data_IF_634422154012
#
_entry.id   IF_634422154012
#
_cell.length_a   1.000
_cell.length_b   1.000
_cell.length_c   1.000
_cell.angle_alpha   90.00
_cell.angle_beta   90.00
_cell.angle_gamma   90.00
#
_symmetry.space_group_name_H-M   'P 1'
#
loop_
_entity.id
_entity.type
_entity.pdbx_description
1 polymer ?
#
# COMPACT_ATOMS: atom_id res chain seq x y z
N UNK A 1 -31.57 47.06 -17.70
CA UNK A 1 -31.23 46.07 -18.06
C UNK A 1 -30.09 45.65 -17.39
N UNK A 2 -28.86 46.64 -18.41
CA UNK A 2 -27.77 46.04 -17.61
C UNK A 2 -27.15 46.78 -16.24
N UNK A 3 -27.66 48.15 -16.14
CA UNK A 3 -27.74 48.54 -14.55
C UNK A 3 -27.75 47.81 -13.51
N UNK A 4 -29.26 46.98 -13.82
CA UNK A 4 -29.68 46.24 -12.88
C UNK A 4 -28.90 44.90 -12.21
N UNK A 5 -28.92 44.36 -13.54
CA UNK A 5 -28.00 43.15 -13.69
C UNK A 5 -26.46 43.24 -12.73
N UNK A 6 -25.81 44.63 -12.81
CA UNK A 6 -24.75 45.08 -12.62
C UNK A 6 -24.41 45.34 -11.18
N UNK A 7 -25.87 45.97 -10.60
CA UNK A 7 -26.52 45.88 -9.34
C UNK A 7 -26.34 44.91 -8.38
N UNK A 8 -27.20 43.75 -8.89
CA UNK A 8 -27.41 42.50 -8.45
C UNK A 8 -26.07 41.59 -8.05
N UNK A 9 -25.19 42.03 -9.34
CA UNK A 9 -24.01 40.92 -9.11
C UNK A 9 -23.01 42.19 -7.69
N UNK A 10 -22.84 42.89 -7.82
CA UNK A 10 -22.51 44.12 -6.64
C UNK A 10 -23.27 43.44 -5.41
N UNK A 11 -24.34 43.31 -5.18
CA UNK A 11 -25.26 42.71 -3.55
C UNK A 11 -24.70 41.64 -3.39
N UNK A 12 -24.70 40.40 -4.49
CA UNK A 12 -24.18 38.93 -4.32
C UNK A 12 -23.01 38.90 -3.62
N UNK A 13 -21.96 39.82 -3.56
CA UNK A 13 -20.63 39.96 -3.41
C UNK A 13 -20.50 40.24 -2.16
N UNK A 14 -21.33 41.39 -1.80
CA UNK A 14 -21.78 42.01 -0.57
C UNK A 14 -22.19 41.12 0.61
N UNK A 15 -23.33 40.42 0.47
CA UNK A 15 -23.77 39.68 0.41
C UNK A 15 -22.94 38.12 1.41
N UNK A 16 -22.08 37.69 0.55
CA UNK A 16 -21.30 36.77 0.53
C UNK A 16 -20.03 37.31 1.13
N UNK A 17 -19.22 38.34 1.21
CA UNK A 17 -18.35 38.81 2.27
C UNK A 17 -18.89 39.30 3.18
N UNK A 18 -20.17 39.66 3.62
CA UNK A 18 -20.56 39.79 4.83
C UNK A 18 -20.77 38.40 5.93
N UNK A 19 -21.09 37.83 5.37
CA UNK A 19 -21.53 36.32 5.43
C UNK A 19 -20.18 35.18 5.87
N UNK A 20 -19.17 35.87 5.48
CA UNK A 20 -17.53 35.15 5.56
C UNK A 20 -17.01 35.73 6.66
N UNK A 21 -17.53 37.35 6.90
CA UNK A 21 -16.78 38.09 8.19
C UNK A 21 -17.34 37.68 9.08
N UNK A 22 -18.62 37.25 9.10
CA UNK A 22 -19.69 36.79 10.24
C UNK A 22 -19.14 35.23 10.75
N UNK A 23 -18.79 34.50 9.54
CA UNK A 23 -18.24 32.99 9.60
C UNK A 23 -16.64 33.05 10.41
N UNK A 24 -15.76 33.84 9.62
CA UNK A 24 -14.98 33.79 10.96
C UNK A 24 -14.57 34.63 12.03
N UNK A 25 -15.36 35.65 12.41
CA UNK A 25 -15.70 36.15 13.59
C UNK A 25 -15.83 34.76 14.76
N UNK A 26 -17.55 34.28 13.83
CA UNK A 26 -17.51 32.71 14.87
C UNK A 26 -16.94 31.71 15.18
N UNK A 27 -15.91 30.99 14.06
CA UNK A 27 -14.70 30.56 14.66
C UNK A 27 -13.79 30.72 14.92
N UNK A 28 -13.43 32.29 15.29
CA UNK A 28 -12.46 32.99 16.05
C UNK A 28 -12.71 32.24 17.45
N UNK A 29 -13.99 32.97 17.94
CA UNK A 29 -15.02 33.08 18.79
C UNK A 29 -14.47 31.47 19.65
N UNK A 30 -14.75 30.85 18.68
CA UNK A 30 -14.45 29.35 19.26
C UNK A 30 -13.83 28.74 19.41
N UNK A 31 -12.40 29.13 19.25
CA UNK A 31 -11.39 28.23 19.41
C UNK A 31 -10.01 28.81 18.07
N UNK A 32 -10.17 30.04 18.05
CA UNK A 32 -9.09 30.88 17.90
C UNK A 32 -7.98 30.48 16.44
N UNK A 33 -9.32 29.94 15.49
CA UNK A 33 -8.86 29.23 14.20
C UNK A 33 -9.47 30.36 13.21
N UNK A 34 -8.16 31.03 12.69
CA UNK A 34 -8.75 31.43 11.46
C UNK A 34 -8.80 30.71 9.87
N UNK A 35 -10.18 30.61 9.81
CA UNK A 35 -10.72 29.84 8.21
C UNK A 35 -10.07 30.41 6.96
N UNK A 36 -9.55 31.69 7.10
CA UNK A 36 -8.99 31.70 5.35
C UNK A 36 -7.41 31.96 5.64
N UNK A 37 -6.93 31.93 6.76
CA UNK A 37 -5.29 32.11 7.01
C UNK A 37 -4.97 30.58 7.48
N UNK A 38 -5.48 29.58 7.94
CA UNK A 38 -5.11 28.64 8.60
C UNK A 38 -5.75 27.32 7.47
N UNK A 39 -6.91 27.16 6.84
CA UNK A 39 -7.63 26.60 6.13
C UNK A 39 -8.11 27.31 4.68
N UNK A 40 -8.41 26.48 3.74
CA UNK A 40 -8.81 26.93 2.74
C UNK A 40 -10.15 26.30 2.41
N UNK A 41 -10.84 25.26 3.13
CA UNK A 41 -11.77 24.92 3.45
C UNK A 41 -13.13 25.13 5.21
N UNK A 42 -13.99 25.05 4.64
CA UNK A 42 -14.91 24.45 5.92
C UNK A 42 -14.31 23.16 6.64
N UNK A 43 -13.99 22.10 5.93
CA UNK A 43 -13.83 20.85 6.56
C UNK A 43 -12.47 20.98 7.17
N UNK A 44 -11.79 21.54 6.29
CA UNK A 44 -10.35 21.68 7.30
C UNK A 44 -10.32 22.76 8.36
N UNK A 45 -11.43 23.48 8.43
CA UNK A 45 -11.07 24.31 9.54
C UNK A 45 -12.00 23.96 11.00
N UNK A 46 -12.82 23.49 10.96
CA UNK A 46 -13.75 22.31 11.30
C UNK A 46 -13.16 21.40 11.88
N UNK A 47 -11.76 20.72 11.22
CA UNK A 47 -11.17 19.94 11.82
C UNK A 47 -9.92 20.39 12.71
N UNK A 48 -9.48 21.70 12.08
CA UNK A 48 -8.56 22.46 13.06
C UNK A 48 -8.78 22.61 14.35
N UNK A 49 -10.33 22.94 14.40
CA UNK A 49 -11.21 23.54 15.32
C UNK A 49 -11.24 22.63 16.60
N UNK A 50 -11.56 21.34 16.14
CA UNK A 50 -11.50 20.13 16.98
C UNK A 50 -10.34 19.70 17.15
N UNK A 51 -9.32 19.25 16.85
CA UNK A 51 -7.95 18.87 17.09
C UNK A 51 -7.76 20.41 18.46
N UNK A 52 -7.66 21.52 18.12
CA UNK A 52 -6.95 22.30 18.89
C UNK A 52 -7.75 22.24 20.37
N UNK A 53 -9.19 22.12 20.35
CA UNK A 53 -10.35 22.15 21.42
C UNK A 53 -10.91 21.17 21.76
N UNK A 54 -10.98 19.87 21.25
CA UNK A 54 -11.87 19.07 22.01
C UNK A 54 -11.20 17.70 21.80
N UNK A 55 -9.66 17.57 20.50
CA UNK A 55 -9.56 16.34 20.90
C UNK A 55 -8.43 16.46 22.10
N UNK A 56 -8.44 15.31 22.34
CA UNK A 56 -7.77 14.81 24.23
C UNK A 56 -6.56 14.39 23.50
N UNK A 57 -5.30 14.40 24.35
CA UNK A 57 -3.96 14.39 23.78
C UNK A 57 -4.34 12.73 24.21
N UNK A 58 -3.33 11.53 22.93
CA UNK A 58 -2.89 10.61 22.60
C UNK A 58 -4.40 9.35 22.33
N UNK A 59 -5.62 10.30 21.91
CA UNK A 59 -6.90 9.15 21.34
C UNK A 59 -7.14 9.20 19.92
N UNK A 60 -6.01 9.64 19.24
CA UNK A 60 -5.80 9.54 17.49
C UNK A 60 -4.80 8.26 17.64
N UNK A 61 -5.13 6.92 17.03
CA UNK A 61 -3.94 6.06 16.76
C UNK A 61 -3.13 6.61 15.81
N UNK A 62 -1.68 6.21 15.79
CA UNK A 62 -1.15 6.41 15.22
C UNK A 62 -0.57 4.70 14.44
N UNK A 63 -0.82 5.66 12.75
CA UNK A 63 -0.84 4.35 11.84
C UNK A 63 0.15 4.77 11.33
N UNK A 64 1.37 3.42 11.84
CA UNK A 64 3.20 3.30 11.69
C UNK A 64 2.66 3.51 9.64
N UNK A 65 4.27 4.17 9.06
CA UNK A 65 4.20 4.20 7.72
C UNK A 65 3.83 3.12 7.41
N UNK A 66 3.64 2.14 7.88
CA UNK A 66 3.49 0.45 7.28
C UNK A 66 2.59 -0.57 7.54
N UNK A 67 1.38 0.40 8.72
CA UNK A 67 0.05 -0.56 9.47
C UNK A 67 0.67 -1.12 10.07
N UNK A 68 -0.32 -1.15 11.26
CA UNK A 68 -0.34 -2.03 12.50
C UNK A 68 0.36 -3.49 12.07
N UNK A 69 0.00 -3.92 10.84
CA UNK A 69 0.23 -5.90 10.97
C UNK A 69 1.50 -5.54 9.96
N UNK A 70 2.49 -5.94 11.39
CA UNK A 70 3.80 -6.02 10.11
C UNK A 70 3.58 -6.84 8.46
N UNK A 71 3.69 -6.40 7.72
CA UNK A 71 3.63 -6.12 6.19
C UNK A 71 4.78 -7.57 5.58
N UNK A 72 4.01 -8.86 6.50
CA UNK A 72 4.66 -10.17 5.84
C UNK A 72 4.63 -10.09 4.50
N UNK A 73 6.04 -10.34 3.91
CA UNK A 73 5.87 -10.13 2.10
C UNK A 73 4.87 -11.41 1.59
N UNK A 74 4.07 -11.40 1.84
CA UNK A 74 3.32 -12.83 1.36
C UNK A 74 2.06 -12.35 0.16
N UNK A 75 2.28 -12.94 -0.97
CA UNK A 75 1.11 -12.38 -2.00
C UNK A 75 -0.11 -12.84 -1.34
N UNK A 76 -1.15 -11.92 -2.34
CA UNK A 76 -2.58 -12.18 -1.88
C UNK A 76 -2.76 -13.82 -2.51
N UNK A 77 -2.41 -13.92 -3.58
CA UNK A 77 -3.00 -15.25 -4.57
C UNK A 77 -2.42 -16.37 -4.02
N UNK A 78 -0.86 -16.22 -2.99
CA UNK A 78 -0.93 -17.26 -1.94
C UNK A 78 -1.34 -17.46 -1.38
N UNK A 79 -2.12 -16.36 -0.36
CA UNK A 79 -3.23 -16.72 1.06
C UNK A 79 -4.29 -17.17 0.33
N UNK A 80 -5.16 -16.94 -0.84
CA UNK A 80 -6.20 -17.48 -1.29
C UNK A 80 -6.11 -18.80 -1.92
N UNK A 81 -4.83 -19.44 -2.27
CA UNK A 81 -4.72 -20.71 -2.57
C UNK A 81 -4.62 -21.82 -1.38
N UNK A 82 -3.76 -21.13 -0.62
CA UNK A 82 -3.72 -21.84 0.75
C UNK A 82 -5.00 -21.85 1.75
N UNK A 83 -6.18 -21.15 1.39
CA UNK A 83 -7.31 -20.95 2.58
C UNK A 83 -8.27 -21.94 1.02
N UNK A 84 -8.17 -22.04 0.15
CA UNK A 84 -8.39 -22.60 -0.82
C UNK A 84 -8.30 -24.40 -0.60
N UNK A 85 -7.23 -24.69 -0.11
CA UNK A 85 -6.40 -25.94 -0.19
C UNK A 85 -7.24 -26.35 1.51
N UNK A 86 -6.92 -25.43 2.80
CA UNK A 86 -7.35 -25.84 3.54
C UNK A 86 -8.80 -25.64 3.45
N UNK A 87 -9.97 -25.49 2.77
CA UNK A 87 -10.64 -25.66 2.68
C UNK A 87 -11.28 -27.17 2.03
N UNK A 88 -10.75 -27.42 0.91
CA UNK A 88 -10.95 -28.50 -0.41
C UNK A 88 -10.59 -29.52 0.77
N UNK A 89 -9.37 -29.85 1.50
CA UNK A 89 -8.68 -30.65 2.56
C UNK A 89 -8.68 -30.90 3.49
N UNK A 90 -9.58 -30.30 4.48
CA UNK A 90 -9.83 -30.17 5.75
C UNK A 90 -8.74 -30.34 6.63
N UNK A 91 -7.60 -29.42 5.97
CA UNK A 91 -6.80 -29.53 7.37
C UNK A 91 -6.38 -28.04 7.67
N UNK A 92 -5.88 -27.94 8.72
CA UNK A 92 -5.72 -26.35 8.93
C UNK A 92 -3.84 -25.79 8.62
N UNK A 93 -3.92 -25.10 7.78
CA UNK A 93 -2.83 -24.73 7.65
C UNK A 93 -2.12 -23.09 8.08
N UNK A 94 -1.19 -23.20 8.80
CA UNK A 94 -0.62 -21.80 9.21
C UNK A 94 0.22 -20.78 8.40
N UNK A 95 -0.63 -19.59 7.93
CA UNK A 95 0.28 -18.92 6.95
C UNK A 95 -0.06 -17.43 7.41
N UNK A 96 0.41 -16.68 6.85
CA UNK A 96 0.48 -15.14 7.15
C UNK A 96 -1.18 -14.42 7.87
N UNK A 97 -1.87 -14.85 6.81
CA UNK A 97 -3.23 -14.15 7.24
C UNK A 97 -3.89 -14.76 8.51
N UNK A 98 -3.56 -15.90 9.33
CA UNK A 98 -4.13 -16.25 10.62
C UNK A 98 -3.35 -15.32 11.89
N UNK A 99 -2.12 -15.09 11.73
CA UNK A 99 -1.10 -15.00 12.43
C UNK A 99 0.66 -13.94 11.88
N UNK A 100 1.30 -14.80 11.86
CA UNK A 100 2.49 -14.33 11.29
C UNK A 100 3.62 -15.30 10.25
N UNK A 101 3.89 -15.18 9.52
CA UNK A 101 4.90 -16.02 8.60
C UNK A 101 5.46 -17.23 9.65
N UNK A 102 5.74 -18.30 9.21
CA UNK A 102 6.14 -19.51 9.73
C UNK A 102 7.48 -19.95 9.51
N UNK A 103 8.36 -20.03 10.65
CA UNK A 103 9.63 -20.55 10.28
C UNK A 103 9.93 -21.69 10.41
N UNK A 104 10.31 -22.44 9.51
CA UNK A 104 11.06 -23.56 9.85
C UNK A 104 12.57 -24.14 9.18
N UNK A 105 13.07 -24.65 10.03
CA UNK A 105 14.36 -24.56 9.81
C UNK A 105 15.36 -23.41 9.36
N UNK A 106 15.24 -22.44 10.00
CA UNK A 106 15.46 -21.35 9.73
C UNK A 106 14.81 -20.06 8.32
N UNK A 107 14.18 -21.22 7.17
CA UNK A 107 13.34 -20.80 6.16
C UNK A 107 11.75 -20.15 6.72
N UNK A 108 11.56 -18.71 5.94
CA UNK A 108 10.23 -18.65 6.22
C UNK A 108 9.26 -19.23 4.76
N UNK A 109 8.59 -19.61 5.18
CA UNK A 109 7.27 -20.81 4.28
C UNK A 109 6.12 -19.88 4.26
N UNK A 110 5.03 -20.22 3.19
CA UNK A 110 4.26 -19.12 2.58
C UNK A 110 2.78 -20.27 3.44
N UNK A 111 2.87 -21.47 3.92
CA UNK A 111 2.16 -22.56 5.05
C UNK A 111 2.74 -23.34 5.16
N UNK A 112 2.11 -23.50 6.52
CA UNK A 112 2.31 -25.12 6.81
C UNK A 112 1.60 -25.60 7.64
N UNK A 113 0.70 -26.93 7.94
CA UNK A 113 0.24 -28.00 8.04
C UNK A 113 0.93 -28.99 9.28
N UNK A 114 0.85 -28.55 10.54
CA UNK A 114 1.53 -29.68 11.11
C UNK A 114 0.99 -30.90 11.56
N UNK A 115 -0.50 -31.15 11.10
CA UNK A 115 -1.06 -32.42 11.19
C UNK A 115 -0.27 -33.11 10.15
N UNK A 116 -0.22 -33.13 8.93
CA UNK A 116 0.08 -33.77 7.53
C UNK A 116 2.06 -33.58 7.53
N UNK A 117 2.40 -32.76 8.49
CA UNK A 117 3.66 -32.61 8.05
C UNK A 117 4.30 -32.10 6.90
N UNK A 118 3.25 -31.08 6.44
CA UNK A 118 3.14 -30.79 5.14
C UNK A 118 3.68 -29.25 4.67
N UNK A 119 4.41 -28.56 3.62
CA UNK A 119 5.08 -27.22 4.08
C UNK A 119 4.07 -26.41 2.41
N UNK A 120 3.25 -25.89 2.15
CA UNK A 120 2.90 -24.93 0.85
C UNK A 120 3.70 -24.27 0.35
N UNK A 121 4.31 -24.05 -0.71
CA UNK A 121 4.85 -22.94 -1.31
C UNK A 121 4.25 -22.88 -2.32
N UNK A 122 4.33 -21.31 -2.66
CA UNK A 122 3.36 -20.80 -3.94
C UNK A 122 4.44 -20.36 -5.16
N UNK A 123 5.09 -20.62 -5.86
CA UNK A 123 6.08 -20.41 -6.83
C UNK A 123 5.80 -19.16 -7.74
N UNK A 124 6.04 -17.71 -7.24
CA UNK A 124 6.15 -16.92 -7.92
C UNK A 124 6.98 -17.00 -9.18
N UNK A 125 6.54 -16.74 -10.26
CA UNK A 125 7.41 -16.80 -11.29
C UNK A 125 8.64 -15.72 -11.64
N UNK A 126 8.47 -14.78 -10.87
CA UNK A 126 9.38 -13.61 -11.04
C UNK A 126 10.46 -14.02 -10.20
N UNK A 127 9.85 -14.44 -8.96
CA UNK A 127 10.81 -14.15 -7.40
C UNK A 127 11.04 -15.71 -7.04
N UNK A 128 11.23 -16.97 -7.52
CA UNK A 128 11.35 -18.05 -7.99
C UNK A 128 12.02 -18.15 -9.09
N UNK A 129 12.45 -17.33 -9.80
CA UNK A 129 13.27 -17.77 -11.03
C UNK A 129 12.65 -19.05 -12.46
N UNK A 130 11.24 -18.53 -12.66
CA UNK A 130 11.15 -19.50 -13.46
C UNK A 130 10.70 -19.98 -15.02
N UNK A 131 11.82 -20.99 -15.20
CA UNK A 131 12.58 -20.97 -16.39
C UNK A 131 11.69 -21.59 -17.73
N UNK A 132 10.21 -21.61 -17.46
CA UNK A 132 9.22 -21.23 -18.69
C UNK A 132 8.91 -19.84 -19.17
N UNK A 133 8.81 -18.86 -18.19
CA UNK A 133 8.27 -17.76 -18.21
C UNK A 133 9.67 -16.88 -18.54
N UNK A 134 10.98 -17.07 -18.36
CA UNK A 134 12.19 -16.16 -18.12
C UNK A 134 13.28 -17.22 -18.71
N UNK A 135 12.89 -16.92 -20.07
CA UNK A 135 14.05 -18.03 -20.80
C UNK A 135 15.41 -17.51 -21.28
N UNK A 136 15.48 -16.26 -21.35
CA UNK A 136 16.31 -15.58 -21.87
C UNK A 136 17.75 -14.90 -20.72
N UNK A 137 18.50 -14.50 -21.10
CA UNK A 137 19.42 -13.42 -20.31
C UNK A 137 19.32 -13.59 -18.58
N UNK A 138 18.96 -15.11 -18.17
CA UNK A 138 18.82 -15.70 -17.38
C UNK A 138 20.10 -15.30 -16.46
N UNK A 139 21.04 -15.11 -16.40
CA UNK A 139 22.11 -14.96 -15.74
C UNK A 139 22.44 -12.72 -15.26
N UNK A 140 21.71 -12.56 -16.56
CA UNK A 140 21.78 -10.62 -15.96
C UNK A 140 21.14 -10.15 -14.99
N UNK A 141 21.38 -9.01 -14.38
CA UNK A 141 20.47 -8.67 -12.92
C UNK A 141 19.36 -8.71 -13.29
N UNK A 142 18.54 -8.34 -12.54
CA UNK A 142 17.34 -8.13 -12.22
C UNK A 142 16.79 -7.22 -11.78
N UNK A 143 15.71 -5.94 -12.55
CA UNK A 143 16.07 -4.88 -12.99
C UNK A 143 15.98 -3.86 -11.26
N UNK A 144 15.21 -4.95 -10.04
CA UNK A 144 15.00 -4.40 -8.77
C UNK A 144 16.14 -4.74 -8.22
N UNK A 145 17.13 -5.31 -8.23
CA UNK A 145 18.17 -6.09 -7.79
C UNK A 145 19.27 -6.05 -8.42
N UNK A 146 20.36 -5.41 -8.36
CA UNK A 146 21.71 -5.70 -9.60
C UNK A 146 22.51 -7.00 -8.95
N UNK A 147 22.11 -7.40 -7.30
CA UNK A 147 22.76 -8.56 -7.09
C UNK A 147 22.17 -10.26 -7.58
N UNK A 148 20.93 -9.56 -7.71
CA UNK A 148 20.28 -11.06 -8.41
C UNK A 148 20.29 -10.92 -9.55
N UNK A 149 20.06 -12.34 -9.76
CA UNK A 149 19.85 -12.67 -10.80
C UNK A 149 18.50 -14.53 -11.28
N UNK A 150 17.78 -13.80 -12.47
CA UNK A 150 17.13 -15.23 -12.74
C UNK A 150 17.34 -16.62 -11.96
N UNK A 151 18.08 -17.17 -12.40
CA UNK A 151 19.46 -18.58 -12.34
C UNK A 151 19.48 -18.12 -10.44
N UNK A 152 19.96 -17.17 -10.00
CA UNK A 152 20.58 -17.51 -8.71
C UNK A 152 18.97 -17.60 -8.02
N UNK A 153 17.98 -17.23 -8.31
CA UNK A 153 16.42 -16.92 -7.53
C UNK A 153 15.97 -18.77 -7.81
N UNK A 154 16.56 -19.39 -9.19
CA UNK A 154 15.75 -20.69 -9.16
C UNK A 154 16.84 -21.28 -8.17
N UNK A 155 18.14 -21.64 -8.29
CA UNK A 155 18.92 -22.43 -7.26
C UNK A 155 18.51 -21.87 -5.71
N UNK A 156 18.35 -20.84 -5.25
CA UNK A 156 17.48 -20.77 -3.83
C UNK A 156 16.47 -21.15 -3.59
N UNK A 157 15.63 -21.20 -4.89
CA UNK A 157 14.10 -21.84 -4.72
C UNK A 157 14.08 -23.44 -4.42
N UNK A 158 15.22 -23.71 -5.25
CA UNK A 158 15.50 -25.61 -5.28
C UNK A 158 16.16 -25.71 -4.01
N UNK A 159 17.24 -25.12 -3.72
CA UNK A 159 18.09 -25.35 -2.28
C UNK A 159 16.93 -25.44 -1.16
N UNK A 160 16.01 -24.07 -1.05
CA UNK A 160 15.02 -24.05 -0.63
C UNK A 160 14.27 -25.06 0.19
N UNK A 161 13.59 -25.69 -0.87
CA UNK A 161 13.05 -26.70 -1.24
C UNK A 161 13.39 -28.53 -0.96
N UNK A 162 14.57 -28.43 -1.21
CA UNK A 162 15.74 -29.34 -0.81
C UNK A 162 16.08 -29.31 0.59
N UNK A 163 16.51 -28.68 1.10
CA UNK A 163 16.40 -28.45 2.64
C UNK A 163 15.46 -28.90 3.79
N UNK A 164 14.00 -28.12 3.00
CA UNK A 164 12.91 -28.55 3.69
C UNK A 164 12.83 -29.85 3.72
N UNK A 165 12.51 -30.94 2.46
CA UNK A 165 12.84 -31.95 2.57
C UNK A 165 13.60 -32.93 3.39
N UNK A 166 14.87 -32.54 3.13
CA UNK A 166 16.09 -33.36 4.02
C UNK A 166 15.73 -32.94 5.50
N UNK A 167 15.00 -31.80 5.97
CA UNK A 167 14.04 -32.04 7.21
C UNK A 167 13.27 -32.86 7.79
N UNK A 168 12.43 -33.71 6.35
CA UNK A 168 11.49 -34.57 6.58
C UNK A 168 10.13 -34.23 6.91
N UNK A 169 10.08 -32.42 6.10
CA UNK A 169 8.97 -32.28 5.67
C UNK A 169 7.93 -32.50 4.42
N UNK A 170 7.03 -32.41 4.00
CA UNK A 170 6.98 -33.02 2.60
C UNK A 170 6.25 -31.42 1.52
N UNK A 171 7.15 -31.35 0.64
CA UNK A 171 6.70 -29.86 0.31
C UNK A 171 6.24 -29.77 -1.07
N UNK A 172 5.00 -29.51 -1.05
CA UNK A 172 3.90 -29.24 -1.98
C UNK A 172 4.04 -27.49 -2.86
N UNK A 173 4.36 -27.45 -3.95
CA UNK A 173 4.44 -26.48 -4.80
C UNK A 173 3.44 -26.37 -5.72
N UNK A 174 2.69 -24.88 -5.48
CA UNK A 174 1.94 -24.44 -6.42
C UNK A 174 2.69 -23.12 -7.39
N UNK A 175 3.08 -23.88 -8.64
CA UNK A 175 3.43 -22.29 -9.85
C UNK A 175 2.27 -21.78 -9.96
N UNK A 176 2.25 -20.81 -10.04
CA UNK A 176 1.39 -19.71 -10.38
C UNK A 176 1.86 -19.49 -12.21
N UNK A 177 0.83 -20.71 -13.15
CA UNK A 177 0.57 -20.09 -14.19
C UNK A 177 0.09 -18.08 -14.26
N UNK A 178 1.02 -17.77 -14.84
CA UNK A 178 0.28 -16.29 -15.23
C UNK A 178 -0.64 -16.71 -16.21
N UNK A 179 -1.86 -16.66 -16.01
CA UNK A 179 -2.99 -16.44 -16.91
C UNK A 179 -3.08 -15.22 -17.35
N UNK A 180 -3.11 -14.31 -18.52
CA UNK A 180 -3.51 -13.26 -18.37
C UNK A 180 -4.19 -12.62 -18.12
N UNK A 181 -5.57 -13.18 -18.42
CA UNK A 181 -6.73 -13.18 -18.48
C UNK A 181 -7.44 -13.71 -17.10
N UNK A 182 -7.56 -13.73 -15.88
CA UNK A 182 -7.98 -13.87 -14.60
C UNK A 182 -8.61 -12.60 -14.42
N UNK A 183 -8.50 -11.54 -14.58
CA UNK A 183 -8.95 -10.24 -14.41
C UNK A 183 -9.98 -9.68 -14.89
N UNK A 184 -10.66 -10.58 -15.67
CA UNK A 184 -11.82 -10.43 -16.67
C UNK A 184 -13.22 -11.22 -15.65
N UNK A 185 -12.94 -11.26 -14.40
CA UNK A 185 -14.73 -11.94 -13.90
C UNK A 185 -14.62 -10.46 -12.91
N UNK A 186 -14.61 -9.58 -13.53
CA UNK A 186 -15.88 -8.44 -13.17
C UNK A 186 -16.42 -8.89 -11.43
N UNK A 187 -15.38 -7.29 -10.68
CA UNK A 187 -15.53 -6.98 -9.27
C UNK A 187 -15.90 -5.60 -10.32
N UNK A 188 -16.68 -4.65 -9.85
CA UNK A 188 -17.36 -3.56 -10.39
C UNK A 188 -16.49 -3.08 -8.88
N UNK A 189 -15.88 -1.61 -9.39
CA UNK A 189 -15.61 -0.55 -8.49
C UNK A 189 -14.31 -1.20 -7.59
N UNK A 190 -13.56 -1.01 -7.38
CA UNK A 190 -11.97 -0.47 -6.63
C UNK A 190 -10.68 -0.99 -7.55
N UNK A 191 -10.16 0.30 -8.07
CA UNK A 191 -9.18 -0.24 -8.91
C UNK A 191 -7.84 -0.29 -8.05
N UNK A 192 -7.49 -1.21 -7.24
CA UNK A 192 -6.13 -1.27 -6.78
C UNK A 192 -5.27 -1.99 -7.80
N UNK A 193 -4.39 -0.79 -8.42
CA UNK A 193 -3.15 -1.31 -9.64
C UNK A 193 -2.04 -2.08 -8.32
N UNK A 194 -1.29 -2.86 -8.71
CA UNK A 194 -0.53 -3.64 -8.61
C UNK A 194 0.48 -2.65 -8.47
N UNK A 195 1.31 -2.36 -6.93
CA UNK A 195 2.58 -1.79 -7.11
C UNK A 195 3.77 -2.54 -7.92
N UNK A 196 4.56 -1.46 -9.21
CA UNK A 196 5.52 -1.58 -9.82
C UNK A 196 5.24 -1.10 -11.21
N UNK A 197 4.05 -0.65 -11.83
CA UNK A 197 4.11 -0.59 -13.80
C UNK A 197 4.12 0.98 -13.23
N UNK A 198 5.45 1.39 -13.90
CA UNK A 198 5.30 2.80 -14.51
C UNK A 198 4.91 2.57 -15.73
N UNK A 199 3.98 3.87 -15.70
CA UNK A 199 3.48 4.22 -17.34
C UNK A 199 4.73 4.38 -17.75
N UNK A 200 4.67 3.97 -19.23
CA UNK A 200 5.68 4.24 -20.19
C UNK A 200 4.96 5.89 -20.29
N UNK A 201 5.87 6.90 -20.61
CA UNK A 201 5.14 8.00 -20.96
C UNK A 201 5.99 7.79 -22.58
N UNK A 202 4.72 7.79 -23.37
CA UNK A 202 4.69 8.22 -24.59
C UNK A 202 4.90 9.83 -24.75
N UNK A 203 5.77 9.90 -25.64
CA UNK A 203 6.86 11.36 -25.88
C UNK A 203 5.37 12.32 -26.82
N UNK A 204 4.56 12.82 -26.10
CA UNK A 204 4.25 13.69 -26.82
C UNK A 204 3.16 14.53 -25.86
N UNK A 205 3.29 15.77 -25.36
CA UNK A 205 2.89 16.38 -24.53
C UNK A 205 3.72 17.12 -23.55
N UNK A 206 4.21 18.13 -23.90
CA UNK A 206 4.88 19.26 -23.05
C UNK A 206 3.71 19.72 -22.03
N UNK A 207 3.69 20.05 -20.69
CA UNK A 207 3.20 21.17 -20.33
C UNK A 207 4.18 21.66 -18.65
N UNK A 208 5.49 22.62 -19.21
CA UNK A 208 5.99 22.99 -17.70
C UNK A 208 4.59 23.34 -16.76
N UNK A 209 5.22 23.24 -15.66
CA UNK A 209 4.74 23.59 -13.93
C UNK A 209 6.12 23.59 -13.27
N UNK A 210 6.89 24.44 -13.16
CA UNK A 210 7.42 24.85 -12.52
C UNK A 210 6.48 25.58 -11.09
N UNK A 211 6.55 24.52 -10.25
CA UNK A 211 6.68 25.52 -8.30
C UNK A 211 7.45 24.18 -7.42
N UNK A 212 8.88 25.43 -7.32
CA UNK A 212 9.41 25.37 -6.10
C UNK A 212 8.44 25.20 -4.98
N UNK A 213 8.59 24.36 -4.20
CA UNK A 213 8.50 23.61 -3.17
C UNK A 213 9.19 23.95 -2.12
N UNK A 214 9.91 25.09 -1.40
CA UNK A 214 10.79 25.04 -0.54
C UNK A 214 10.03 25.09 1.12
N UNK A 215 10.50 23.55 1.45
CA UNK A 215 10.14 23.58 2.42
C UNK A 215 11.67 23.29 3.46
N UNK A 216 11.52 24.03 4.57
CA UNK A 216 12.76 23.99 5.18
C UNK A 216 13.19 22.78 6.64
N UNK A 217 13.91 22.68 6.93
CA UNK A 217 14.62 21.66 7.35
C UNK A 217 14.07 21.59 8.68
N UNK A 218 13.70 20.61 9.15
CA UNK A 218 13.40 20.26 10.36
C UNK A 218 14.15 19.30 11.32
N UNK A 219 14.92 20.25 12.24
CA UNK A 219 16.02 19.68 13.13
C UNK A 219 15.71 18.56 13.80
N UNK A 220 16.78 17.61 13.65
CA UNK A 220 16.45 15.83 14.76
C UNK A 220 17.05 16.43 16.01
N UNK A 221 16.20 16.49 16.67
CA UNK A 221 17.02 16.73 17.81
C UNK A 221 16.71 15.51 18.63
N UNK A 222 18.22 14.67 18.36
CA UNK A 222 18.60 13.58 19.46
C UNK A 222 18.35 13.58 20.87
N UNK A 223 18.16 12.55 21.75
CA UNK A 223 18.32 12.92 23.39
C UNK A 223 18.76 11.54 23.74
N UNK A 224 19.90 10.64 23.48
CA UNK A 224 20.27 9.78 24.15
C UNK A 224 20.37 10.14 25.71
N UNK A 225 20.20 9.14 26.81
CA UNK A 225 20.34 9.05 27.94
C UNK A 225 19.46 9.65 28.90
#
# INVERSE_FOLDING_TARGET
>A
MQKEIVTYCVLDVDILTLACLKFRESLIKAGNVCPFSEACTIASSCNKLFRRNFLKPDTIGLIPRHGYRYRDKQSKIAIEWLIWEEKVRGINILHAAKGKEMVLGGLSVDGYCAETNQVFEMMGCFYHGCTKCFKNDRDKPVYNNGDETMNLRYENTRSKIVHLNQLGYEVIVKEKIFRPNLLKRRFISYESYPYGYKKFKTEEGEDNDNRESSFAEATMCLQEQ
#
